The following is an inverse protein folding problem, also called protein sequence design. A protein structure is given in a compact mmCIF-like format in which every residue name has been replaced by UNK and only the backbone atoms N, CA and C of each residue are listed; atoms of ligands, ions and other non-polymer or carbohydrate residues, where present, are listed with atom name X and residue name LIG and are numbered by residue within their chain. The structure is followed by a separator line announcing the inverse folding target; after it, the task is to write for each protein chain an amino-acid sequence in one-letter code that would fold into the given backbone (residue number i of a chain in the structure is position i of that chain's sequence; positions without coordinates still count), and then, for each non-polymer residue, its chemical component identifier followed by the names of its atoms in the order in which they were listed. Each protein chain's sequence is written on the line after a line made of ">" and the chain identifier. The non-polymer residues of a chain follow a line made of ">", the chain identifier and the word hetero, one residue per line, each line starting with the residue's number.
data_IF_526715884647
#
_entry.id   IF_526715884647
#
_cell.length_a   1.000
_cell.length_b   1.000
_cell.length_c   1.000
_cell.angle_alpha   90.00
_cell.angle_beta   90.00
_cell.angle_gamma   90.00
#
_symmetry.space_group_name_H-M   'P 1'
#
loop_
_entity.id
_entity.type
_entity.pdbx_description
1 polymer ?
#
# COMPACT_ATOMS: atom_id res chain seq x y z
N UNK A 1 -21.94 -14.18 -14.44
CA UNK A 1 -21.02 -13.46 -14.78
C UNK A 1 -20.69 -12.17 -13.72
N UNK A 2 -18.85 -12.11 -13.28
CA UNK A 2 -18.76 -11.73 -11.94
C UNK A 2 -19.21 -9.35 -11.89
N UNK A 3 -19.61 -9.10 -10.32
CA UNK A 3 -19.56 -7.87 -10.47
C UNK A 3 -19.15 -7.41 -10.29
N UNK A 4 -18.30 -6.35 -11.51
CA UNK A 4 -17.59 -5.33 -10.95
C UNK A 4 -17.72 -4.39 -10.24
N UNK A 5 -17.33 -4.33 -8.78
CA UNK A 5 -17.38 -3.38 -7.81
C UNK A 5 -16.99 -1.77 -8.04
N UNK A 6 -17.68 -1.19 -9.25
CA UNK A 6 -17.38 0.13 -9.59
C UNK A 6 -16.90 0.94 -8.64
N UNK A 7 -15.67 0.85 -8.47
CA UNK A 7 -14.63 2.21 -7.07
C UNK A 7 -15.22 3.40 -8.04
N UNK A 8 -16.29 4.18 -7.89
CA UNK A 8 -16.95 5.13 -8.62
C UNK A 8 -16.29 6.75 -8.61
N UNK A 9 -14.94 6.29 -8.00
CA UNK A 9 -14.08 7.88 -7.91
C UNK A 9 -12.94 7.44 -8.78
N UNK A 10 -12.54 6.88 -9.66
CA UNK A 10 -11.46 6.33 -10.03
C UNK A 10 -11.97 6.36 -11.45
N UNK A 11 -11.09 7.67 -12.17
CA UNK A 11 -11.70 8.20 -13.39
C UNK A 11 -10.31 7.66 -14.06
N UNK A 12 -10.80 6.16 -14.97
CA UNK A 12 -9.94 5.48 -16.18
C UNK A 12 -9.74 5.98 -17.30
N UNK A 13 -10.15 7.45 -17.26
CA UNK A 13 -10.16 7.79 -18.62
C UNK A 13 -8.74 8.99 -18.64
N UNK A 14 -8.72 9.34 -17.55
CA UNK A 14 -7.73 10.21 -17.41
C UNK A 14 -6.45 9.33 -16.80
N UNK A 15 -6.82 8.24 -15.88
CA UNK A 15 -5.62 7.41 -15.74
C UNK A 15 -5.16 6.63 -16.83
N UNK A 16 -5.37 6.25 -17.95
CA UNK A 16 -5.04 6.06 -19.31
C UNK A 16 -4.60 7.04 -19.96
N UNK A 17 -4.83 8.40 -19.92
CA UNK A 17 -3.77 9.11 -20.57
C UNK A 17 -2.94 10.28 -19.90
N UNK A 18 -3.16 9.88 -18.60
CA UNK A 18 -1.66 10.16 -17.89
C UNK A 18 -0.21 9.98 -17.74
N UNK A 19 0.84 10.54 -17.78
CA UNK A 19 2.30 10.28 -17.80
C UNK A 19 2.20 9.20 -16.60
N UNK A 20 2.88 8.40 -16.75
CA UNK A 20 3.66 7.05 -16.05
C UNK A 20 3.71 7.57 -14.54
N UNK A 21 4.31 8.66 -14.61
CA UNK A 21 4.34 9.22 -13.10
C UNK A 21 2.71 9.49 -12.10
N UNK A 22 2.60 9.87 -13.00
CA UNK A 22 0.88 10.63 -12.54
C UNK A 22 0.19 9.16 -12.39
N UNK A 23 0.13 8.57 -13.14
CA UNK A 23 -0.18 7.40 -13.05
C UNK A 23 -0.05 6.75 -11.53
N UNK A 24 1.17 6.46 -11.17
CA UNK A 24 1.60 5.80 -10.20
C UNK A 24 0.85 6.94 -8.72
N UNK A 25 1.15 8.27 -9.00
CA UNK A 25 0.35 9.04 -7.91
C UNK A 25 -1.17 8.66 -7.72
N UNK A 26 -1.90 8.39 -9.24
CA UNK A 26 -3.07 8.01 -8.99
C UNK A 26 -3.78 7.31 -8.11
N UNK A 27 -3.00 5.94 -7.83
CA UNK A 27 -2.72 4.68 -7.22
C UNK A 27 -3.31 4.80 -5.76
N UNK A 28 -2.45 5.99 -5.39
CA UNK A 28 -2.35 6.40 -4.08
C UNK A 28 -2.45 5.35 -2.86
N UNK A 29 -3.32 5.48 -1.71
CA UNK A 29 -3.20 4.39 -1.07
C UNK A 29 -3.58 2.94 -1.58
N UNK A 30 -3.55 2.49 -3.05
CA UNK A 30 -3.79 1.18 -3.26
C UNK A 30 -2.28 0.83 -3.45
N UNK A 31 -1.45 1.30 -3.48
CA UNK A 31 0.05 0.84 -3.26
C UNK A 31 0.79 1.57 -1.87
N UNK A 32 1.97 0.54 -1.67
CA UNK A 32 2.86 0.72 -0.57
C UNK A 32 3.24 2.62 -0.97
N UNK A 33 2.94 3.13 -0.05
CA UNK A 33 2.92 4.96 -0.02
C UNK A 33 4.67 5.35 -0.37
N UNK A 34 5.69 4.70 0.43
CA UNK A 34 6.92 4.57 -0.57
C UNK A 34 7.11 4.73 -1.79
N UNK A 35 6.15 3.20 -2.73
CA UNK A 35 6.03 3.91 -3.99
C UNK A 35 5.59 4.45 -4.39
N UNK A 36 4.18 4.75 -4.19
CA UNK A 36 3.93 6.34 -4.75
C UNK A 36 4.41 7.61 -4.97
N UNK A 37 5.37 7.89 -3.66
CA UNK A 37 6.53 8.89 -3.28
C UNK A 37 7.35 8.96 -4.48
N UNK A 38 8.07 7.17 -4.56
CA UNK A 38 9.17 7.06 -4.84
C UNK A 38 8.47 6.47 -7.23
N UNK A 39 7.99 7.19 -8.12
CA UNK A 39 7.71 7.13 -9.23
C UNK A 39 9.08 6.03 -10.02
N UNK A 40 9.82 6.77 -9.90
CA UNK A 40 10.81 6.33 -11.13
C UNK A 40 12.05 4.73 -10.37
N UNK A 41 11.43 4.44 -8.62
CA UNK A 41 11.62 2.89 -8.60
C UNK A 41 10.68 2.06 -9.12
N UNK A 42 9.74 2.69 -9.99
CA UNK A 42 8.90 1.28 -10.73
C UNK A 42 9.22 0.76 -11.71
N UNK A 43 9.64 1.48 -12.54
CA UNK A 43 10.35 1.03 -13.97
C UNK A 43 11.95 0.06 -13.34
N UNK A 44 12.45 0.47 -12.12
CA UNK A 44 13.49 -0.47 -12.38
C UNK A 44 13.32 -1.62 -11.27
N UNK A 45 11.87 -1.63 -10.94
CA UNK A 45 11.20 -3.02 -10.20
C UNK A 45 10.57 -3.75 -11.59
N UNK A 46 10.21 -2.94 -12.67
CA UNK A 46 8.95 -3.52 -13.75
C UNK A 46 9.91 -3.54 -14.82
N UNK A 47 11.42 -3.38 -15.65
CA UNK A 47 11.84 -3.76 -16.28
C UNK A 47 12.80 -4.60 -16.19
N UNK A 48 13.63 -4.89 -14.65
CA UNK A 48 14.16 -5.93 -14.17
C UNK A 48 15.47 -6.29 -14.73
N UNK A 49 15.91 -7.44 -13.90
CA UNK A 49 17.42 -7.08 -14.46
C UNK A 49 17.90 -7.66 -15.25
N UNK A 50 16.89 -8.17 -16.06
CA UNK A 50 17.11 -9.26 -17.59
C UNK A 50 18.03 -7.92 -18.41
N UNK A 51 17.92 -6.37 -18.30
CA UNK A 51 18.51 -5.88 -19.28
C UNK A 51 19.68 -4.93 -18.78
N UNK A 52 20.06 -5.49 -17.87
CA UNK A 52 20.85 -4.81 -17.24
C UNK A 52 22.33 -5.46 -17.34
N UNK A 53 23.66 -4.84 -17.64
CA UNK A 53 24.81 -5.06 -16.86
C UNK A 53 25.52 -5.61 -15.60
N UNK A 54 26.11 -6.31 -15.42
CA UNK A 54 26.48 -6.35 -14.31
C UNK A 54 26.99 -5.29 -13.16
N UNK A 55 27.48 -4.27 -13.85
CA UNK A 55 27.86 -3.13 -13.42
C UNK A 55 26.39 -2.23 -12.76
N UNK A 56 25.62 -2.18 -13.35
CA UNK A 56 24.28 -1.63 -13.44
C UNK A 56 23.87 -2.62 -12.16
N UNK A 57 23.24 -3.73 -12.13
CA UNK A 57 22.93 -4.71 -11.12
C UNK A 57 23.76 -4.34 -10.08
N UNK A 58 24.60 -4.49 -9.56
CA UNK A 58 25.63 -4.49 -8.74
C UNK A 58 25.39 -2.73 -7.97
N UNK A 59 25.26 -2.21 -8.58
CA UNK A 59 24.60 -0.48 -8.02
C UNK A 59 23.42 -0.79 -7.74
N UNK A 60 22.86 -1.32 -8.60
CA UNK A 60 21.38 -1.03 -8.19
C UNK A 60 20.31 -2.42 -7.05
N UNK A 61 21.21 -3.41 -6.97
CA UNK A 61 20.73 -4.11 -5.46
C UNK A 61 20.78 -4.21 -4.26
N UNK A 62 21.47 -3.16 -3.87
CA UNK A 62 21.17 -2.33 -2.68
C UNK A 62 20.44 -1.63 -2.46
N UNK A 63 19.90 -0.62 -3.92
CA UNK A 63 18.85 -0.05 -3.41
C UNK A 63 17.35 -0.55 -3.43
N UNK A 64 17.39 -1.74 -4.26
CA UNK A 64 16.70 -2.77 -4.61
C UNK A 64 15.88 -3.49 -3.43
N UNK A 65 16.95 -3.63 -2.51
CA UNK A 65 16.86 -4.36 -1.35
C UNK A 65 16.52 -3.23 -0.37
N UNK A 66 16.98 -2.42 -0.27
CA UNK A 66 16.29 -1.63 0.82
C UNK A 66 15.14 -1.07 0.27
N UNK A 67 14.85 -0.53 -0.73
CA UNK A 67 13.10 -0.34 -1.13
C UNK A 67 12.09 -1.69 -1.06
N UNK A 68 12.68 -2.92 -1.11
CA UNK A 68 12.17 -4.04 -0.54
C UNK A 68 11.79 -3.85 0.73
N UNK A 69 12.33 -4.07 2.02
CA UNK A 69 12.74 -3.57 2.92
C UNK A 69 11.66 -2.90 3.63
N UNK A 70 11.69 -1.43 2.99
CA UNK A 70 10.44 -0.35 3.33
C UNK A 70 8.99 -1.01 3.07
N UNK A 71 8.98 -0.84 1.73
CA UNK A 71 7.76 -1.62 1.01
C UNK A 71 6.95 -2.71 2.54
N UNK A 72 7.89 -4.12 2.82
CA UNK A 72 7.62 -4.69 3.69
C UNK A 72 7.21 -3.87 5.23
N UNK A 73 8.20 -3.75 5.82
CA UNK A 73 7.92 -2.94 6.88
C UNK A 73 6.13 -2.25 6.87
N UNK A 74 6.02 -1.13 5.73
CA UNK A 74 4.85 -0.25 5.41
C UNK A 74 3.87 -1.24 5.67
N UNK A 75 4.24 -2.17 4.92
CA UNK A 75 2.59 -3.68 4.77
C UNK A 75 2.55 -4.16 6.32
N UNK A 76 3.27 -4.90 6.88
CA UNK A 76 3.41 -5.27 7.89
C UNK A 76 3.09 -3.99 9.19
N UNK A 77 3.38 -2.97 9.44
CA UNK A 77 2.58 -1.75 10.23
C UNK A 77 1.43 -1.50 9.60
N UNK A 78 0.74 -1.30 8.67
CA UNK A 78 -0.31 -1.47 8.12
C UNK A 78 -1.34 -2.38 8.55
N UNK A 79 -0.93 -4.11 8.44
CA UNK A 79 -1.66 -4.95 9.35
C UNK A 79 -1.53 -4.81 10.66
N UNK A 80 -0.62 -4.73 11.35
CA UNK A 80 -0.67 -4.31 13.41
C UNK A 80 -1.41 -3.34 13.27
N UNK A 81 -1.11 -2.01 12.96
CA UNK A 81 -2.30 -1.07 13.46
C UNK A 81 -4.00 -1.32 13.11
N UNK A 82 -4.23 -1.83 12.16
CA UNK A 82 -5.17 -2.91 11.92
C UNK A 82 -5.96 -3.35 12.77
N UNK A 83 -5.12 -4.53 13.31
CA UNK A 83 -5.44 -5.68 14.32
C UNK A 83 -4.96 -4.33 15.38
N UNK A 84 -4.69 -3.89 15.99
CA UNK A 84 -4.49 -3.27 17.50
C UNK A 84 -5.84 -1.91 17.01
N UNK A 85 -6.09 -1.67 16.28
CA UNK A 85 -7.60 -1.22 16.10
C UNK A 85 -8.87 -1.43 16.44
N UNK A 86 -8.54 -2.68 15.89
CA UNK A 86 -10.06 -4.01 16.00
C UNK A 86 -9.95 -4.29 17.50
N UNK A 87 -8.86 -4.82 17.75
CA UNK A 87 -8.33 -4.95 19.66
C UNK A 87 -9.34 -4.07 20.38
N UNK A 88 -8.59 -2.06 20.24
CA UNK A 88 -9.07 -1.50 21.03
C UNK A 88 -10.77 -1.04 21.13
N UNK A 89 -11.50 -1.23 19.43
CA UNK A 89 -13.01 -1.45 19.18
C UNK A 89 -13.12 -2.29 20.47
N UNK A 90 -13.03 -3.69 20.11
CA UNK A 90 -13.33 -5.09 21.01
C UNK A 90 -13.36 -4.70 22.76
N UNK A 91 -12.38 -4.25 23.42
CA UNK A 91 -12.49 -3.66 24.43
C UNK A 91 -13.16 -2.34 24.95
N UNK A 92 -13.45 -1.67 24.36
CA UNK A 92 -14.14 -0.54 24.67
C UNK A 92 -15.75 -0.88 24.34
N UNK A 93 -16.10 -2.07 23.33
CA UNK A 93 -17.49 -2.60 23.27
C UNK A 93 -17.63 -3.04 24.41
N UNK A 94 -16.81 -3.57 25.30
CA UNK A 94 -16.79 -4.96 26.48
C UNK A 94 -17.17 -3.79 27.73
N UNK A 95 -16.30 -2.70 27.78
CA UNK A 95 -16.49 -1.58 28.92
C UNK A 95 -17.85 -1.38 28.65
N UNK A 96 -18.86 -0.59 27.82
CA UNK A 96 -19.68 -0.37 27.78
C UNK A 96 -21.05 -1.48 27.88
N UNK A 97 -20.52 -2.33 27.42
CA UNK A 97 -21.78 -3.75 27.07
C UNK A 97 -21.63 -3.84 28.69
N UNK A 98 -20.69 -4.06 29.50
CA UNK A 98 -20.89 -4.24 30.76
C UNK A 98 -21.91 -3.16 32.19
N UNK A 99 -22.64 -2.25 31.48
CA UNK A 99 -22.97 -1.40 32.44
C UNK A 99 -24.66 -1.41 31.92
N UNK A 100 -25.07 -2.78 32.09
CA UNK A 100 -26.57 -2.50 31.52
C UNK A 100 -27.20 -3.73 33.02
N UNK A 101 -26.68 -3.76 34.03
CA UNK A 101 -27.16 -4.64 35.05
C UNK A 101 -27.04 -3.40 36.11
N UNK A 102 -26.84 -2.11 36.84
CA UNK A 102 -26.70 -1.52 37.86
C UNK A 102 -27.83 -0.08 37.62
N UNK A 103 -28.60 -0.12 37.48
CA UNK A 103 -29.51 0.71 38.09
C UNK A 103 -30.62 -0.04 38.33
N UNK A 104 -30.93 -0.21 39.96
CA UNK A 104 -32.19 -0.46 41.00
C UNK A 104 -33.07 0.71 41.03
#
# INVERSE_FOLDING_TARGET
>A
MEAESEEKDFDKERFVSAKFKDRIKMLGERIPQFLADTPELYPVLSEGVHQWDNATCEKALPILRMAIEIVLAEAAEKKEKARRDREVKVQLQKLHGGNKGAAL
#
